data_IF_324771623896
#
_entry.id   IF_324771623896
#
_cell.length_a   1.000
_cell.length_b   1.000
_cell.length_c   1.000
_cell.angle_alpha   90.00
_cell.angle_beta   90.00
_cell.angle_gamma   90.00
#
_symmetry.space_group_name_H-M   'P 1'
#
loop_
_entity.id
_entity.type
_entity.pdbx_description
1 polymer ?
#
# COMPACT_ATOMS: atom_id res chain seq x y z
N UNK A 1 3.75 17.12 -15.43
CA UNK A 1 2.75 16.16 -15.37
C UNK A 1 3.30 15.69 -13.77
N UNK A 2 2.84 15.69 -13.37
CA UNK A 2 2.34 15.62 -11.73
C UNK A 2 1.92 13.81 -11.86
N UNK A 3 2.21 12.83 -10.82
CA UNK A 3 1.58 11.91 -10.06
C UNK A 3 1.41 11.95 -8.63
N UNK A 4 0.37 11.47 -8.27
CA UNK A 4 -0.07 11.24 -7.03
C UNK A 4 -0.37 9.94 -6.11
N UNK A 5 0.40 9.00 -5.93
CA UNK A 5 -0.21 7.90 -5.12
C UNK A 5 -0.76 8.07 -3.61
N UNK A 6 -2.05 7.41 -3.29
CA UNK A 6 -2.67 7.13 -2.41
C UNK A 6 -2.56 6.00 -1.85
N UNK A 7 -2.18 5.59 -1.04
CA UNK A 7 -2.29 4.72 0.17
C UNK A 7 -3.22 4.26 0.84
N UNK A 8 -4.65 3.64 0.96
CA UNK A 8 -5.41 2.84 1.40
C UNK A 8 -5.08 1.83 2.06
N UNK A 9 -4.66 2.14 3.57
CA UNK A 9 -4.44 0.67 4.42
C UNK A 9 -5.92 -0.29 4.95
N UNK A 10 -6.02 -1.18 4.74
CA UNK A 10 -7.23 -2.04 4.88
C UNK A 10 -8.05 -2.26 3.79
N UNK A 11 -8.15 -1.55 2.77
CA UNK A 11 -8.89 -1.93 1.94
C UNK A 11 -8.57 -2.63 0.50
N UNK A 12 -9.29 -3.02 0.35
CA UNK A 12 -9.40 -4.58 -0.65
C UNK A 12 -10.40 -5.39 -1.11
N UNK A 13 -10.49 -6.23 -1.84
CA UNK A 13 -11.29 -6.11 -3.24
C UNK A 13 -11.63 -7.93 -2.39
N UNK A 14 -13.82 -7.66 -2.14
CA UNK A 14 -14.58 -8.23 -0.97
C UNK A 14 -15.29 -9.16 -2.34
N UNK A 15 -16.33 -9.21 -1.62
CA UNK A 15 -17.72 -9.92 -2.04
C UNK A 15 -18.68 -8.89 -1.70
N UNK A 16 -19.64 -9.15 -2.83
CA UNK A 16 -20.91 -8.29 -2.97
C UNK A 16 -22.30 -8.02 -2.07
N UNK A 17 -21.72 -8.48 -0.51
CA UNK A 17 -22.17 -9.02 0.24
C UNK A 17 -22.40 -7.83 1.54
N UNK A 18 -23.56 -7.54 1.46
CA UNK A 18 -24.05 -6.02 2.32
C UNK A 18 -23.84 -6.44 3.49
N UNK A 19 -23.88 -7.62 4.18
CA UNK A 19 -23.73 -8.45 5.34
C UNK A 19 -22.34 -8.11 6.19
N UNK A 20 -21.74 -8.30 5.32
CA UNK A 20 -20.60 -8.99 5.29
C UNK A 20 -18.88 -7.86 4.86
N UNK A 21 -19.82 -6.70 3.80
CA UNK A 21 -18.85 -6.24 3.27
C UNK A 21 -19.32 -4.56 3.45
N UNK A 22 -18.29 -3.92 4.44
CA UNK A 22 -18.86 -2.70 4.57
C UNK A 22 -19.37 -1.61 2.95
N UNK A 23 -18.55 -1.43 1.71
CA UNK A 23 -18.23 -1.12 0.79
C UNK A 23 -19.54 -1.67 0.06
N UNK A 24 -20.12 -2.61 0.42
CA UNK A 24 -21.07 -2.89 -0.34
C UNK A 24 -22.47 -2.18 -0.55
N UNK A 25 -22.16 -1.26 0.90
CA UNK A 25 -23.58 -0.25 1.44
C UNK A 25 -22.61 1.03 1.59
N UNK A 26 -21.43 1.31 0.93
CA UNK A 26 -21.21 2.60 1.18
C UNK A 26 -21.19 3.46 -0.38
N UNK A 27 -22.00 4.46 0.09
CA UNK A 27 -22.33 5.27 -0.76
C UNK A 27 -20.72 6.36 -1.63
N UNK A 28 -20.03 5.31 -1.99
CA UNK A 28 -18.70 6.10 -2.93
C UNK A 28 -18.97 5.12 -4.37
N UNK A 29 -18.38 6.30 -5.38
CA UNK A 29 -18.17 5.65 -6.70
C UNK A 29 -16.52 4.98 -6.66
N UNK A 30 -15.96 5.37 -6.07
CA UNK A 30 -14.20 5.07 -6.14
C UNK A 30 -14.19 3.64 -5.46
N UNK A 31 -14.38 3.10 -4.59
CA UNK A 31 -14.18 2.41 -3.91
C UNK A 31 -15.01 1.01 -3.59
N UNK A 32 -16.40 1.08 -4.54
CA UNK A 32 -17.38 -0.14 -4.85
C UNK A 32 -16.63 -1.20 -6.55
N UNK A 33 -15.47 -1.97 -5.74
CA UNK A 33 -15.22 -2.67 -6.39
C UNK A 33 -15.28 -3.74 -5.77
N UNK A 34 -15.48 -5.24 -6.06
CA UNK A 34 -15.54 -6.43 -6.11
C UNK A 34 -15.23 -7.47 -6.58
N UNK A 35 -14.67 -8.75 -6.32
CA UNK A 35 -13.83 -9.80 -6.63
C UNK A 35 -14.64 -10.18 -8.58
N UNK A 36 -15.93 -10.40 -7.80
CA UNK A 36 -16.94 -10.67 -9.02
C UNK A 36 -17.29 -9.43 -10.68
N UNK A 37 -17.33 -8.27 -9.54
CA UNK A 37 -17.58 -6.85 -10.58
C UNK A 37 -16.68 -5.99 -10.31
N UNK A 38 -15.99 -5.12 -11.11
CA UNK A 38 -15.27 -4.41 -11.16
C UNK A 38 -15.43 -3.26 -12.13
N UNK A 39 -16.44 -2.22 -11.46
CA UNK A 39 -16.74 -1.05 -12.44
C UNK A 39 -15.47 -0.48 -13.41
N UNK A 40 -15.63 -0.64 -14.81
CA UNK A 40 -14.21 0.19 -15.44
C UNK A 40 -15.18 1.63 -15.51
N UNK A 41 -14.88 2.37 -14.80
CA UNK A 41 -14.94 4.30 -15.17
C UNK A 41 -14.16 4.47 -16.45
N UNK A 42 -14.77 5.94 -16.88
CA UNK A 42 -13.71 5.97 -18.14
C UNK A 42 -12.45 6.94 -17.38
N UNK A 43 -11.42 6.20 -17.75
CA UNK A 43 -10.00 6.55 -17.37
C UNK A 43 -9.31 6.23 -15.88
N UNK A 44 -10.64 4.77 -15.42
CA UNK A 44 -9.81 4.17 -14.29
C UNK A 44 -9.77 2.93 -14.82
N UNK A 45 -8.24 1.94 -14.19
CA UNK A 45 -8.47 0.92 -14.52
C UNK A 45 -8.46 0.35 -13.07
N UNK A 46 -8.91 -0.94 -12.42
CA UNK A 46 -8.83 -2.00 -11.28
C UNK A 46 -8.11 -2.85 -11.49
N UNK A 47 -6.72 -3.20 -10.83
CA UNK A 47 -6.59 -4.46 -10.76
C UNK A 47 -6.09 -4.92 -9.86
N UNK A 48 -6.69 -5.86 -9.86
CA UNK A 48 -6.52 -7.21 -8.63
C UNK A 48 -5.14 -7.41 -8.10
N UNK A 49 -5.20 -7.38 -7.07
CA UNK A 49 -3.43 -7.52 -6.49
C UNK A 49 -3.81 -8.76 -5.33
N UNK A 50 -2.51 -9.63 -5.93
CA UNK A 50 -2.36 -10.90 -4.73
C UNK A 50 -1.37 -9.70 -3.38
N UNK A 51 -1.86 -9.46 -2.69
CA UNK A 51 -1.10 -8.71 -1.04
C UNK A 51 -0.33 -9.44 -0.14
N UNK A 52 -0.26 -11.26 -0.51
CA UNK A 52 0.33 -12.47 0.45
C UNK A 52 1.58 -11.99 -0.50
N UNK A 53 1.53 -11.27 -1.86
CA UNK A 53 2.89 -11.88 -2.62
C UNK A 53 3.67 -13.41 -2.69
N UNK A 54 3.00 -14.52 -2.21
CA UNK A 54 3.15 -15.54 -2.14
C UNK A 54 4.31 -15.99 -0.99
N UNK A 55 4.10 -15.28 0.38
CA UNK A 55 4.59 -15.51 1.14
C UNK A 55 3.16 -15.89 2.36
N UNK A 56 3.55 -16.88 2.98
CA UNK A 56 2.55 -17.38 4.09
C UNK A 56 2.16 -16.54 5.33
N UNK A 57 0.85 -16.40 6.12
CA UNK A 57 0.27 -15.50 6.25
C UNK A 57 -0.78 -14.54 5.94
N UNK A 58 -0.99 -13.77 7.22
CA UNK A 58 -1.93 -12.43 6.82
C UNK A 58 -1.41 -11.09 6.38
N UNK A 59 -1.07 -10.60 4.96
CA UNK A 59 -0.97 -9.45 4.35
C UNK A 59 -0.33 -8.56 5.75
N UNK A 60 0.37 -8.03 6.08
CA UNK A 60 0.46 -6.32 7.01
C UNK A 60 1.06 -5.47 6.27
N UNK A 61 0.61 -4.31 7.26
CA UNK A 61 1.18 -3.05 6.78
C UNK A 61 2.39 -2.56 6.32
N UNK A 62 3.94 -2.83 7.34
CA UNK A 62 4.72 -2.50 7.05
C UNK A 62 5.60 -2.99 5.43
N UNK A 63 5.70 -4.58 5.71
CA UNK A 63 5.96 -5.12 4.43
C UNK A 63 5.08 -4.89 3.22
N UNK A 64 3.88 -4.83 3.22
CA UNK A 64 2.66 -4.35 1.98
C UNK A 64 2.95 -2.83 1.83
N UNK A 65 3.13 -2.01 2.37
CA UNK A 65 3.68 -0.56 2.10
C UNK A 65 5.07 -0.42 1.30
N UNK A 66 5.99 -1.14 2.15
CA UNK A 66 7.20 -1.09 1.68
C UNK A 66 7.47 -1.69 0.11
N UNK A 67 6.59 -3.40 -0.43
CA UNK A 67 6.48 -3.69 -1.39
C UNK A 67 5.87 -2.39 -2.31
N UNK A 68 4.91 -2.03 -2.12
CA UNK A 68 3.80 -0.99 -2.65
C UNK A 68 5.12 0.28 -2.79
N UNK A 69 5.69 0.48 -2.50
CA UNK A 69 7.13 1.96 -2.74
C UNK A 69 8.17 1.28 -3.17
N UNK A 70 8.34 0.11 -3.43
CA UNK A 70 9.47 -0.33 -3.90
C UNK A 70 9.71 -1.28 -5.23
N UNK A 71 8.30 -1.73 -5.56
CA UNK A 71 8.28 -3.17 -6.08
C UNK A 71 9.32 -4.03 -5.99
N UNK A 72 9.39 -4.17 -4.43
CA UNK A 72 10.30 -5.15 -4.44
C UNK A 72 9.30 -6.70 -3.29
N UNK A 73 9.53 -7.76 -3.55
CA UNK A 73 9.04 -8.45 -2.33
C UNK A 73 9.24 -8.72 -1.18
N UNK A 74 9.02 -7.39 -0.53
CA UNK A 74 9.23 -7.28 0.80
C UNK A 74 8.95 -8.31 2.28
N UNK A 75 7.90 -8.79 1.98
CA UNK A 75 7.33 -9.86 3.23
C UNK A 75 8.42 -11.22 2.75
N UNK A 76 8.78 -11.54 1.42
CA UNK A 76 9.92 -12.89 1.17
C UNK A 76 11.07 -12.20 1.91
N UNK A 77 11.51 -10.67 1.42
CA UNK A 77 12.88 -10.80 1.99
C UNK A 77 13.32 -10.00 3.49
N UNK A 78 12.23 -10.24 3.77
CA UNK A 78 12.13 -10.22 5.77
C UNK A 78 11.60 -11.56 6.28
N UNK A 79 11.13 -12.61 5.12
CA UNK A 79 11.19 -13.70 5.54
C UNK A 79 9.64 -14.06 6.41
N UNK A 80 8.89 -13.03 6.77
CA UNK A 80 7.62 -13.15 7.21
C UNK A 80 6.87 -11.28 6.45
N UNK A 81 5.34 -11.78 7.15
CA UNK A 81 4.73 -10.96 7.07
C UNK A 81 4.63 -9.67 8.21
N UNK A 82 5.33 -8.14 8.10
CA UNK A 82 5.74 -7.85 9.61
C UNK A 82 4.38 -6.43 9.62
N UNK A 83 3.42 -6.74 10.70
CA UNK A 83 3.01 -5.69 11.21
C UNK A 83 3.40 -4.35 12.18
N UNK A 84 3.02 -3.53 11.48
CA UNK A 84 2.88 -2.07 12.85
C UNK A 84 4.35 -1.11 12.09
N UNK A 85 5.60 -1.21 12.65
CA UNK A 85 6.34 -0.42 12.47
C UNK A 85 7.96 -1.06 11.78
N UNK A 86 7.93 -0.23 10.75
CA UNK A 86 9.32 -0.57 9.83
C UNK A 86 10.48 -1.13 10.51
N UNK A 87 11.16 -2.48 10.07
CA UNK A 87 11.97 -2.31 10.85
C UNK A 87 13.85 -2.35 10.26
N UNK A 88 14.56 -2.48 10.95
CA UNK A 88 15.65 -2.04 9.90
C UNK A 88 16.00 -2.77 9.07
N UNK A 89 15.63 -3.87 8.47
CA UNK A 89 15.51 -4.76 7.21
C UNK A 89 14.79 -3.64 6.44
N UNK A 90 13.48 -3.59 6.87
CA UNK A 90 12.55 -2.69 5.92
C UNK A 90 12.84 -1.51 5.65
N UNK A 91 13.48 -0.60 6.45
CA UNK A 91 13.99 0.82 6.34
C UNK A 91 15.65 0.77 5.11
N UNK A 92 16.03 -0.28 5.59
CA UNK A 92 16.89 -0.55 4.49
C UNK A 92 16.75 -0.45 2.91
N UNK A 93 15.48 -1.49 2.62
CA UNK A 93 14.92 -1.62 1.57
C UNK A 93 14.47 -0.51 0.83
N UNK A 94 13.73 0.44 1.81
CA UNK A 94 13.37 1.64 1.61
C UNK A 94 14.35 2.47 1.02
N UNK A 95 15.36 2.45 1.92
CA UNK A 95 15.90 3.93 1.48
C UNK A 95 17.45 3.19 0.41
N UNK A 96 17.21 1.86 -0.21
CA UNK A 96 17.77 1.90 -1.28
C UNK A 96 16.65 2.00 -2.58
N UNK A 97 15.64 1.50 -2.81
CA UNK A 97 14.85 1.06 -3.99
C UNK A 97 13.25 1.74 -3.70
N UNK A 98 13.33 2.84 -2.91
CA UNK A 98 11.76 3.59 -2.80
C UNK A 98 11.86 4.30 -3.93
N UNK A 99 10.72 4.79 -4.43
CA UNK A 99 9.93 5.25 -5.65
C UNK A 99 10.52 7.17 -5.39
N UNK A 100 10.29 7.32 -4.36
CA UNK A 100 11.11 8.47 -4.03
C UNK A 100 12.39 8.61 -4.06
N UNK A 101 13.07 7.80 -3.45
CA UNK A 101 15.20 7.87 -4.52
C UNK A 101 14.79 7.95 -5.73
N UNK A 102 14.19 6.80 -6.01
CA UNK A 102 14.40 6.63 -7.92
C UNK A 102 13.61 8.21 -8.19
N UNK A 103 12.79 8.74 -7.84
CA UNK A 103 12.24 10.16 -8.89
C UNK A 103 13.08 11.25 -8.27
N UNK A 104 13.56 11.13 -7.11
CA UNK A 104 14.72 12.33 -6.60
C UNK A 104 16.19 12.24 -7.39
N UNK A 105 16.78 10.80 -8.02
CA UNK A 105 17.80 10.50 -9.03
C UNK A 105 17.48 10.52 -10.35
N UNK A 106 16.29 11.14 -10.74
CA UNK A 106 15.58 11.06 -12.14
C UNK A 106 15.21 13.04 -12.12
N UNK A 107 15.56 13.74 -11.08
CA UNK A 107 15.78 15.37 -11.05
C UNK A 107 14.23 15.56 -10.45
N UNK A 108 13.14 14.88 -10.24
CA UNK A 108 11.95 15.18 -9.77
C UNK A 108 12.36 15.22 -8.19
N UNK A 109 10.80 16.72 -8.11
CA UNK A 109 10.59 16.88 -6.73
C UNK A 109 9.54 15.50 -6.21
N UNK A 110 9.61 15.06 -4.99
CA UNK A 110 9.52 14.46 -4.34
C UNK A 110 9.00 15.15 -3.01
N UNK A 111 7.48 14.66 -2.41
CA UNK A 111 6.66 14.56 -0.82
C UNK A 111 5.99 14.04 -0.70
N UNK A 112 5.87 13.33 0.93
CA UNK A 112 5.06 12.69 1.25
C UNK A 112 4.23 13.50 2.07
N UNK A 113 2.90 13.44 2.41
CA UNK A 113 2.05 14.52 2.80
C UNK A 113 1.60 13.51 3.97
N UNK A 114 1.95 12.52 4.82
CA UNK A 114 1.47 11.97 5.96
C UNK A 114 1.88 12.88 7.02
N UNK A 115 0.96 13.23 7.81
CA UNK A 115 1.02 13.54 9.42
C UNK A 115 1.22 12.44 10.05
N UNK A 116 2.61 12.67 10.91
CA UNK A 116 2.86 11.61 12.29
C UNK A 116 2.66 12.77 13.49
N UNK A 117 2.61 12.38 14.58
CA UNK A 117 2.59 12.71 16.18
C UNK A 117 3.86 12.74 16.34
N UNK A 118 4.50 13.58 17.24
CA UNK A 118 5.53 13.68 17.84
C UNK A 118 6.19 12.67 18.76
N UNK A 119 5.59 11.90 19.45
CA UNK A 119 5.63 10.53 20.21
C UNK A 119 6.02 9.40 19.14
N UNK A 120 5.68 9.14 17.77
CA UNK A 120 5.74 8.14 17.05
C UNK A 120 7.10 8.78 16.42
N UNK A 121 7.68 9.88 15.58
CA UNK A 121 8.61 10.83 15.38
C UNK A 121 9.73 10.54 16.25
N UNK A 122 9.60 10.58 17.55
CA UNK A 122 10.92 10.19 18.45
C UNK A 122 11.47 8.91 18.70
N UNK A 123 10.31 7.94 18.41
CA UNK A 123 10.71 6.02 18.64
C UNK A 123 11.32 5.65 17.40
N UNK A 124 11.77 6.74 16.12
CA UNK A 124 12.11 6.12 14.61
C UNK A 124 14.02 7.24 15.00
N UNK A 125 14.35 7.92 15.79
CA UNK A 125 15.27 8.52 15.77
C UNK A 125 16.37 7.37 16.74
#
# INVERSE_FOLDING_TARGET
MGILLLLVDGLGLGEPDADRNPMAVARTRWFRCFRTHTPVTDGCAVVPTDASLGVPGLPQSATGQTAMLTGLNAPLLAGRHVQGFCTPTLASILHTHSLFRRASLCGRQVGCANAFTDSTLRRQR
#
